data_IF_640088332173
#
_entry.id   IF_640088332173
#
_cell.length_a   1.000
_cell.length_b   1.000
_cell.length_c   1.000
_cell.angle_alpha   90.00
_cell.angle_beta   90.00
_cell.angle_gamma   90.00
#
_symmetry.space_group_name_H-M   'P 1'
#
loop_
_entity.id
_entity.type
_entity.pdbx_description
1 polymer ?
#
# COMPACT_ATOMS: atom_id res chain seq x y z
N UNK A 1 8.54 -12.91 -4.76
CA UNK A 1 7.21 -13.20 -4.75
C UNK A 1 7.66 -12.14 -3.15
N UNK A 2 6.48 -11.32 -2.80
CA UNK A 2 4.60 -11.53 -2.85
C UNK A 2 4.39 -9.83 -2.68
N UNK A 3 3.44 -9.29 -4.10
CA UNK A 3 3.06 -8.37 -3.54
C UNK A 3 1.29 -8.39 -3.61
N UNK A 4 0.68 -9.65 -3.13
CA UNK A 4 -0.51 -9.96 -2.13
C UNK A 4 -0.98 -9.47 -1.06
N UNK A 5 0.54 -9.34 0.30
CA UNK A 5 0.59 -9.54 1.46
C UNK A 5 -0.48 -8.00 1.57
N UNK A 6 -0.13 -7.17 1.12
CA UNK A 6 -0.67 -5.72 1.52
C UNK A 6 -2.86 -5.97 0.86
N UNK A 7 -3.18 -6.82 0.39
CA UNK A 7 -4.13 -7.30 0.10
C UNK A 7 -4.97 -8.17 1.14
N UNK A 8 -3.82 -8.91 1.71
CA UNK A 8 -4.25 -9.75 2.78
C UNK A 8 -4.58 -9.40 4.32
N UNK A 9 -3.84 -7.89 4.26
CA UNK A 9 -4.34 -6.84 5.60
C UNK A 9 -5.35 -6.21 5.33
N UNK A 10 -5.50 -5.67 4.06
CA UNK A 10 -7.01 -5.22 3.74
C UNK A 10 -8.12 -6.00 3.63
N UNK A 11 -8.12 -7.27 2.71
CA UNK A 11 -8.95 -7.82 3.49
C UNK A 11 -9.61 -8.99 4.62
N UNK A 12 -8.18 -9.17 5.25
CA UNK A 12 -8.95 -8.99 6.64
C UNK A 12 -8.97 -8.12 7.72
N UNK A 13 -8.69 -6.99 7.36
CA UNK A 13 -9.62 -5.94 8.13
C UNK A 13 -10.75 -5.76 8.03
N UNK A 14 -11.43 -6.35 7.18
CA UNK A 14 -13.17 -6.12 6.63
C UNK A 14 -13.62 -7.75 7.06
N UNK A 15 -13.08 -8.40 7.60
CA UNK A 15 -13.85 -9.76 8.17
C UNK A 15 -12.74 -10.33 9.51
N UNK A 16 -13.47 -10.22 10.91
CA UNK A 16 -12.96 -10.96 12.30
C UNK A 16 -12.61 -10.29 12.96
N UNK A 17 -13.17 -9.48 13.75
CA UNK A 17 -13.65 -10.32 15.49
C UNK A 17 -11.77 -9.83 16.09
N UNK A 18 -11.87 -8.89 17.14
CA UNK A 18 -11.07 -8.89 18.05
C UNK A 18 -10.06 -9.46 19.35
N UNK A 19 -10.14 -11.01 18.97
CA UNK A 19 -9.51 -12.01 19.16
C UNK A 19 -9.09 -12.95 19.04
N UNK A 20 -8.07 -13.12 17.82
CA UNK A 20 -7.66 -13.61 17.71
C UNK A 20 -5.76 -13.63 17.51
N UNK A 21 -4.65 -14.66 17.81
CA UNK A 21 -3.76 -15.14 18.53
C UNK A 21 -2.92 -14.63 16.64
N UNK A 22 -3.42 -14.66 15.97
CA UNK A 22 -3.35 -14.55 14.39
C UNK A 22 -3.48 -13.23 13.77
N UNK A 23 -3.96 -12.28 14.95
CA UNK A 23 -3.94 -10.51 15.58
C UNK A 23 -2.13 -10.36 15.52
N UNK A 24 -1.71 -10.75 16.43
CA UNK A 24 -0.34 -10.17 16.83
C UNK A 24 0.91 -10.97 15.73
N UNK A 25 0.44 -11.72 15.41
CA UNK A 25 1.63 -12.87 14.36
C UNK A 25 1.56 -11.89 12.90
N UNK A 26 0.32 -11.48 12.44
CA UNK A 26 -0.08 -10.73 11.40
C UNK A 26 0.84 -9.02 11.76
N UNK A 27 0.50 -8.48 12.98
CA UNK A 27 1.24 -7.14 13.28
C UNK A 27 2.53 -7.14 12.83
N UNK A 28 2.83 -8.43 13.82
CA UNK A 28 4.88 -8.84 14.07
C UNK A 28 4.96 -8.58 12.51
N UNK A 29 4.54 -9.60 11.65
CA UNK A 29 4.99 -9.79 10.53
C UNK A 29 5.00 -8.46 9.39
N UNK A 30 3.99 -7.52 9.48
CA UNK A 30 3.92 -6.58 8.56
C UNK A 30 4.91 -5.80 9.46
N UNK A 31 4.78 -5.44 10.79
CA UNK A 31 6.07 -4.65 11.31
C UNK A 31 7.00 -4.28 10.64
N UNK A 32 7.51 -6.04 10.70
CA UNK A 32 8.46 -6.37 9.78
C UNK A 32 8.98 -6.27 8.49
N UNK A 33 7.79 -6.72 7.77
CA UNK A 33 7.92 -6.05 6.40
C UNK A 33 7.87 -4.65 6.06
N UNK A 34 6.84 -3.38 6.92
CA UNK A 34 7.20 -2.26 6.69
C UNK A 34 8.91 -1.41 6.77
N UNK A 35 8.87 -2.00 8.20
CA UNK A 35 10.57 -1.37 8.87
C UNK A 35 11.74 -2.08 7.52
N UNK A 36 11.60 -3.26 6.98
CA UNK A 36 12.54 -3.88 5.92
C UNK A 36 12.49 -2.52 4.66
N UNK A 37 11.39 -2.17 4.53
CA UNK A 37 11.60 -1.00 3.61
C UNK A 37 11.49 0.59 4.11
N UNK A 38 11.25 0.70 5.21
CA UNK A 38 11.24 2.38 5.64
C UNK A 38 12.90 2.34 6.06
N UNK A 39 13.78 1.42 6.21
CA UNK A 39 15.02 1.49 6.28
C UNK A 39 15.73 2.35 4.97
N UNK A 40 15.17 2.02 3.92
CA UNK A 40 16.08 2.89 2.84
C UNK A 40 15.51 4.27 2.40
N UNK A 41 14.01 4.82 3.73
CA UNK A 41 13.83 6.11 3.91
C UNK A 41 14.43 6.66 5.11
N UNK A 42 15.21 5.82 5.76
CA UNK A 42 16.16 6.06 7.21
C UNK A 42 14.98 6.06 8.54
N UNK A 43 13.98 5.35 8.33
CA UNK A 43 12.99 5.28 9.12
C UNK A 43 12.55 4.02 9.59
N UNK A 44 12.01 4.46 10.75
CA UNK A 44 11.74 3.17 11.49
C UNK A 44 10.61 2.95 12.46
N UNK A 45 9.54 1.87 12.69
CA UNK A 45 8.36 1.92 13.28
C UNK A 45 8.29 0.67 14.27
N UNK A 46 7.79 1.00 15.68
CA UNK A 46 7.90 0.40 17.09
C UNK A 46 7.23 -0.33 17.10
N UNK A 47 5.67 0.41 16.99
CA UNK A 47 4.34 -0.42 16.53
C UNK A 47 3.28 0.93 16.10
N UNK A 48 2.86 -0.32 14.70
CA UNK A 48 1.95 -0.51 13.73
C UNK A 48 0.91 1.06 13.92
N UNK A 49 0.24 0.72 15.27
CA UNK A 49 -0.47 1.46 15.43
C UNK A 49 -0.86 2.81 15.67
N UNK A 50 0.52 3.33 16.42
CA UNK A 50 1.07 4.66 16.81
C UNK A 50 1.73 5.37 15.92
N UNK A 51 2.75 4.62 15.31
CA UNK A 51 3.88 4.90 14.39
C UNK A 51 3.07 5.39 12.58
N UNK A 52 2.00 4.80 12.08
CA UNK A 52 1.43 4.91 11.32
C UNK A 52 0.24 6.33 11.36
N UNK A 53 0.11 6.66 12.13
CA UNK A 53 -0.88 7.18 12.75
C UNK A 53 -1.38 9.00 12.07
N UNK A 54 -0.17 9.07 12.56
CA UNK A 54 0.34 10.60 11.78
C UNK A 54 0.19 10.93 10.23
N UNK A 55 0.35 9.58 9.25
CA UNK A 55 0.23 9.15 7.94
C UNK A 55 1.46 9.46 7.45
N UNK A 56 2.82 10.26 8.39
CA UNK A 56 3.76 10.16 7.60
C UNK A 56 4.61 8.81 7.41
N UNK A 57 4.57 8.01 8.26
CA UNK A 57 5.64 6.47 8.15
C UNK A 57 4.34 6.11 6.56
N UNK A 58 3.09 5.90 6.33
CA UNK A 58 2.70 5.23 5.23
C UNK A 58 2.62 6.12 3.94
N UNK A 59 3.37 7.73 4.07
CA UNK A 59 3.56 7.87 2.70
C UNK A 59 4.81 7.78 2.13
N UNK A 60 5.73 7.70 3.68
CA UNK A 60 7.44 6.99 2.95
C UNK A 60 6.99 5.79 2.46
N UNK A 61 6.18 4.69 2.99
CA UNK A 61 6.27 3.67 2.93
C UNK A 61 5.97 3.60 0.94
N UNK A 62 4.84 4.11 1.17
CA UNK A 62 4.76 4.48 -0.77
C UNK A 62 5.24 4.94 -1.47
N UNK A 63 6.37 5.60 -1.03
CA UNK A 63 7.10 6.67 -2.00
C UNK A 63 8.74 5.15 -2.11
N UNK A 64 8.84 4.93 -1.12
CA UNK A 64 9.73 3.89 -1.17
C UNK A 64 8.79 2.59 -2.09
N UNK A 65 7.79 2.17 -1.97
CA UNK A 65 7.18 0.98 -2.81
C UNK A 65 7.08 1.62 -4.39
N UNK A 66 6.68 2.74 -4.50
CA UNK A 66 6.53 3.05 -5.98
C UNK A 66 7.36 4.03 -6.48
N UNK A 67 8.10 4.05 -5.72
CA UNK A 67 9.66 5.78 -6.38
C UNK A 67 8.70 6.46 -6.90
N UNK A 68 7.54 7.28 -6.03
CA UNK A 68 7.06 8.29 -6.70
C UNK A 68 7.05 9.20 -5.56
N UNK A 69 7.23 10.42 -5.47
CA UNK A 69 7.44 11.57 -4.47
C UNK A 69 6.19 11.47 -4.26
N UNK A 70 5.38 11.78 -3.28
CA UNK A 70 3.85 12.02 -2.50
C UNK A 70 3.75 13.76 -1.82
N UNK A 71 2.68 14.06 -1.46
CA UNK A 71 2.45 15.51 -1.04
C UNK A 71 2.82 15.45 0.35
N UNK A 72 3.23 15.99 1.25
CA UNK A 72 3.19 15.97 2.77
C UNK A 72 2.81 17.23 3.70
N UNK A 73 1.93 17.33 4.21
CA UNK A 73 1.89 18.21 5.13
C UNK A 73 2.38 18.49 6.44
N UNK A 74 3.21 19.54 6.90
CA UNK A 74 4.63 19.90 7.70
C UNK A 74 3.42 19.81 8.80
N UNK A 75 2.72 20.72 9.48
CA UNK A 75 2.04 21.13 10.58
C UNK A 75 1.27 20.16 11.38
N UNK A 76 2.03 20.35 12.99
CA UNK A 76 1.50 18.75 14.23
C UNK A 76 0.14 19.11 14.44
N UNK A 77 -0.81 19.75 13.71
CA UNK A 77 -2.26 19.61 14.19
C UNK A 77 -2.95 18.52 13.68
N UNK A 78 -4.21 17.89 14.18
CA UNK A 78 -4.56 17.00 14.19
C UNK A 78 -5.25 17.16 12.92
N UNK A 79 -5.71 17.92 12.33
CA UNK A 79 -6.13 18.21 11.17
C UNK A 79 -5.24 17.92 9.86
N UNK A 80 -3.65 18.13 10.24
CA UNK A 80 -2.99 17.60 8.87
C UNK A 80 -2.38 16.40 9.29
N UNK A 81 -2.25 15.69 10.48
CA UNK A 81 -1.81 14.39 10.37
C UNK A 81 -3.21 13.67 9.92
N UNK A 82 -4.44 13.62 9.57
CA UNK A 82 -5.41 13.66 9.27
C UNK A 82 -5.22 13.82 7.42
N UNK A 83 -4.89 14.87 6.99
CA UNK A 83 -4.19 15.02 5.52
C UNK A 83 -3.13 14.32 4.85
N UNK A 84 -2.42 13.86 5.58
CA UNK A 84 -1.18 13.13 5.48
C UNK A 84 -2.07 11.86 5.49
N UNK A 85 -2.50 11.33 6.15
CA UNK A 85 -3.14 10.30 6.22
C UNK A 85 -4.03 9.68 4.52
N UNK A 86 -4.94 10.94 4.71
CA UNK A 86 -5.54 11.20 3.32
C UNK A 86 -5.04 10.82 2.63
N UNK A 87 -4.27 11.60 1.91
CA UNK A 87 -3.16 11.69 0.81
C UNK A 87 -2.29 10.17 0.52
N UNK A 88 -1.99 9.35 1.49
CA UNK A 88 -1.82 8.00 1.29
C UNK A 88 -2.89 7.30 0.55
N UNK A 89 -4.20 7.44 1.28
CA UNK A 89 -5.06 6.47 0.76
C UNK A 89 -5.63 6.48 -0.25
N UNK A 90 -5.41 7.64 -0.75
CA UNK A 90 -5.76 8.58 -2.39
C UNK A 90 -4.92 8.13 -3.32
N UNK A 91 -3.74 7.77 -2.91
CA UNK A 91 -2.64 7.49 -3.25
C UNK A 91 -2.78 5.76 -3.85
N UNK A 92 -3.26 5.30 -2.71
CA UNK A 92 -3.81 4.10 -2.93
C UNK A 92 -4.67 3.58 -3.94
N UNK A 93 -5.92 4.18 -3.73
CA UNK A 93 -7.20 4.13 -4.22
C UNK A 93 -6.78 4.43 -6.00
N UNK A 94 -6.24 5.06 -6.08
CA UNK A 94 -5.56 5.56 -7.38
C UNK A 94 -4.94 4.41 -7.88
N UNK A 95 -3.51 3.88 -7.54
CA UNK A 95 -3.16 2.87 -7.75
C UNK A 95 -3.43 1.29 -8.10
N UNK A 96 -4.76 1.11 -7.08
CA UNK A 96 -5.52 -0.09 -7.22
C UNK A 96 -6.56 0.40 -8.22
N UNK A 97 -7.40 1.25 -8.35
CA UNK A 97 -7.85 1.17 -9.64
C UNK A 97 -7.38 1.07 -11.06
N UNK A 98 -6.26 1.73 -11.13
CA UNK A 98 -5.51 1.64 -12.47
C UNK A 98 -5.02 -0.20 -12.40
N UNK A 99 -4.59 -0.55 -11.50
CA UNK A 99 -4.17 -2.17 -11.48
C UNK A 99 -5.52 -2.88 -11.49
N UNK A 100 -6.55 -2.88 -10.62
CA UNK A 100 -7.79 -2.42 -11.25
C UNK A 100 -8.53 -2.39 -13.04
N UNK A 101 -8.24 -1.36 -13.14
CA UNK A 101 -8.62 -1.73 -14.95
C UNK A 101 -7.39 -1.75 -16.22
N UNK A 102 -6.38 -2.19 -14.92
CA UNK A 102 -5.43 -2.71 -15.81
C UNK A 102 -5.16 -5.14 -15.75
N UNK A 103 -5.91 -5.13 -14.93
CA UNK A 103 -6.18 -6.58 -14.85
C UNK A 103 -7.87 -6.56 -15.45
N UNK A 104 -8.72 -5.79 -15.35
CA UNK A 104 -10.04 -5.91 -16.24
C UNK A 104 -9.70 -5.67 -17.77
N UNK A 105 -8.87 -5.45 -18.04
CA UNK A 105 -8.59 -5.29 -20.19
C UNK A 105 -8.19 -6.55 -20.23
N UNK A 106 -7.78 -7.81 -19.55
CA UNK A 106 -7.19 -9.02 -19.88
C UNK A 106 -8.37 -10.48 -19.61
N UNK A 107 -9.09 -9.86 -20.40
CA UNK A 107 -9.89 -10.60 -20.76
C UNK A 107 -9.81 -11.66 -22.11
N UNK A 108 -9.45 -13.02 -21.99
CA UNK A 108 -8.60 -13.24 -23.28
C UNK A 108 -9.70 -13.77 -24.24
N UNK A 109 -10.00 -13.68 -25.11
CA UNK A 109 -10.85 -13.85 -26.38
C UNK A 109 -10.35 -12.96 -27.55
N UNK A 110 -9.10 -12.56 -28.22
CA UNK A 110 -9.53 -12.26 -29.34
C UNK A 110 -7.43 -12.29 -29.34
N UNK A 111 -7.55 -13.36 -30.29
CA UNK A 111 -6.42 -13.50 -31.20
C UNK A 111 -5.96 -11.91 -31.60
N UNK A 112 -3.91 -11.00 -31.54
CA UNK A 112 -4.23 -10.80 -32.09
C UNK A 112 -3.58 -10.99 -33.53
N UNK A 113 -4.30 -10.80 -34.65
CA UNK A 113 -4.32 -10.92 -35.88
C UNK A 113 -2.66 -10.34 -36.29
N UNK A 114 -2.09 -11.08 -37.26
CA UNK A 114 -0.62 -10.36 -37.61
C UNK A 114 -1.03 -9.57 -38.54
N UNK A 115 -0.07 -8.83 -37.87
CA UNK A 115 0.55 -7.50 -39.56
C UNK A 115 1.14 -8.23 -40.54
N UNK A 116 0.55 -8.01 -41.57
CA UNK A 116 1.13 -8.99 -43.09
C UNK A 116 2.76 -8.04 -43.31
N UNK A 117 3.28 -7.41 -42.50
CA UNK A 117 4.59 -7.10 -43.23
C UNK A 117 6.00 -7.66 -42.79
N UNK A 118 6.07 -9.16 -42.06
CA UNK A 118 7.35 -9.92 -42.22
C UNK A 118 6.80 -11.74 -43.05
N UNK A 119 6.43 -11.24 -44.10
CA UNK A 119 6.52 -12.44 -45.20
C UNK A 119 6.26 -11.68 -46.38
#
# INVERSE_FOLDING_TARGET
>A
MWPNSVLFLLFSAHHLCSVCPRDRVQKKTFTKWVNKHLIKAQRHISDLYEDLRDGHNLISLLEVLSGDSLPREKGRMRFHKLQNVQIALDYLRHRQVRLSASYRLKTPGTLPEMLPSEL
#
